data_IF_054585049782
#
_entry.id   IF_054585049782
#
_cell.length_a   1.000
_cell.length_b   1.000
_cell.length_c   1.000
_cell.angle_alpha   90.00
_cell.angle_beta   90.00
_cell.angle_gamma   90.00
#
_symmetry.space_group_name_H-M   'P 1'
#
loop_
_entity.id
_entity.type
_entity.pdbx_description
1 polymer ?
#
# COMPACT_ATOMS: atom_id res chain seq x y z
N UNK A 1 -32.23 -7.43 11.72
CA UNK A 1 -31.75 -7.72 13.04
C UNK A 1 -30.56 -8.80 12.95
N UNK A 2 -29.75 -7.75 13.11
CA UNK A 2 -28.48 -8.43 13.83
C UNK A 2 -27.41 -7.57 14.48
N UNK A 3 -27.76 -7.22 15.68
CA UNK A 3 -27.19 -6.97 16.61
C UNK A 3 -25.41 -6.44 16.50
N UNK A 4 -25.53 -4.80 17.07
CA UNK A 4 -24.20 -4.09 17.22
C UNK A 4 -23.23 -5.06 18.29
N UNK A 5 -21.92 -5.40 18.06
CA UNK A 5 -21.17 -5.53 18.86
C UNK A 5 -19.89 -4.52 19.11
N UNK A 6 -20.13 -3.83 20.17
CA UNK A 6 -19.03 -2.77 20.54
C UNK A 6 -17.67 -3.34 20.80
N UNK A 7 -16.92 -2.83 20.32
CA UNK A 7 -15.09 -2.83 20.46
C UNK A 7 -15.23 -1.43 20.54
N UNK A 8 -14.39 -1.26 21.17
CA UNK A 8 -13.66 0.17 21.46
C UNK A 8 -12.69 0.89 20.64
N UNK A 9 -11.87 1.98 21.53
CA UNK A 9 -10.73 2.77 20.76
C UNK A 9 -11.18 3.76 20.29
N UNK A 10 -11.50 5.08 21.20
CA UNK A 10 -11.42 6.33 20.90
C UNK A 10 -10.61 6.66 19.92
N UNK A 11 -11.09 6.76 18.45
CA UNK A 11 -10.18 7.26 17.81
C UNK A 11 -9.66 8.73 17.98
N UNK A 12 -8.58 9.27 18.07
CA UNK A 12 -7.97 10.32 17.69
C UNK A 12 -8.03 10.55 16.47
N UNK A 13 -8.78 11.50 15.52
CA UNK A 13 -8.83 11.57 14.67
C UNK A 13 -7.87 12.19 13.84
N UNK A 14 -7.12 11.18 13.17
CA UNK A 14 -6.09 11.78 12.65
C UNK A 14 -6.26 12.96 11.47
N UNK A 15 -5.86 14.12 12.01
CA UNK A 15 -5.68 15.13 10.74
C UNK A 15 -4.56 14.65 9.70
N UNK A 16 -5.00 14.07 8.65
CA UNK A 16 -4.08 13.94 7.85
C UNK A 16 -3.85 15.14 7.46
N UNK A 17 -2.48 15.88 7.23
CA UNK A 17 -2.07 16.51 6.39
C UNK A 17 -1.81 16.92 4.73
N UNK A 18 -1.44 15.49 4.45
CA UNK A 18 -1.26 15.20 2.84
C UNK A 18 -1.45 14.34 2.47
N UNK A 19 -1.61 14.08 1.06
CA UNK A 19 -1.54 12.66 0.84
C UNK A 19 -1.26 12.34 -0.83
N UNK A 20 -1.22 11.18 -1.31
CA UNK A 20 -0.43 10.84 -2.30
C UNK A 20 -1.70 9.98 -3.09
N UNK A 21 -1.83 10.01 -4.63
CA UNK A 21 -2.93 9.05 -4.94
C UNK A 21 -1.53 8.53 -5.99
N UNK A 22 -1.62 7.34 -6.88
CA UNK A 22 -0.56 6.97 -7.67
C UNK A 22 -0.73 5.69 -8.01
N UNK A 23 -1.10 5.32 -9.83
CA UNK A 23 -1.93 4.14 -10.42
C UNK A 23 -0.56 3.43 -10.87
N UNK A 24 0.34 2.27 -10.93
CA UNK A 24 1.57 1.69 -11.23
C UNK A 24 1.06 0.39 -12.22
N UNK A 25 1.45 0.74 -13.60
CA UNK A 25 1.60 -0.11 -14.35
C UNK A 25 2.64 -1.35 -13.93
N UNK A 26 1.79 -2.80 -13.83
CA UNK A 26 3.56 -4.10 -13.63
C UNK A 26 3.25 -4.98 -14.68
N UNK A 27 2.09 -4.58 -15.93
CA UNK A 27 2.21 -5.05 -17.06
C UNK A 27 1.11 -6.54 -16.90
N UNK A 28 1.43 -7.17 -15.91
CA UNK A 28 0.34 -8.53 -16.06
C UNK A 28 0.20 -8.33 -14.65
N UNK A 29 -1.81 -9.19 -14.55
CA UNK A 29 -2.17 -9.05 -13.60
C UNK A 29 -1.51 -10.02 -12.62
N UNK A 30 -1.12 -11.38 -12.51
CA UNK A 30 -0.27 -11.70 -11.84
C UNK A 30 0.41 -11.31 -11.15
N UNK A 31 1.27 -10.81 -12.05
CA UNK A 31 2.68 -9.63 -11.08
C UNK A 31 1.85 -9.00 -9.95
N UNK A 32 0.62 -7.81 -10.00
CA UNK A 32 0.18 -7.46 -9.46
C UNK A 32 -0.58 -7.57 -8.48
N UNK A 33 -1.03 -8.85 -8.24
CA UNK A 33 -1.46 -9.65 -7.38
C UNK A 33 -0.36 -10.10 -6.20
N UNK A 34 0.77 -10.44 -6.97
CA UNK A 34 2.03 -10.87 -6.10
C UNK A 34 2.52 -9.58 -5.43
N UNK A 35 2.51 -8.76 -6.35
CA UNK A 35 3.21 -7.29 -5.37
C UNK A 35 1.81 -7.13 -4.35
N UNK A 36 1.08 -7.05 -4.63
CA UNK A 36 -0.16 -6.72 -3.46
C UNK A 36 0.09 -7.78 -2.46
N UNK A 37 -0.05 -8.85 -2.72
CA UNK A 37 -0.26 -9.85 -1.45
C UNK A 37 1.05 -9.64 -0.31
N UNK A 38 2.63 -9.07 -1.51
CA UNK A 38 3.58 -8.97 -0.47
C UNK A 38 3.86 -8.18 0.20
N UNK A 39 3.01 -6.58 -0.03
CA UNK A 39 3.00 -5.69 0.82
C UNK A 39 1.86 -5.28 1.82
N UNK A 40 0.88 -6.35 1.16
CA UNK A 40 -0.36 -6.55 2.56
C UNK A 40 -0.19 -6.45 3.99
N UNK A 41 1.13 -7.35 4.34
CA UNK A 41 1.24 -7.07 5.62
C UNK A 41 1.51 -5.96 6.37
N UNK A 42 2.57 -5.27 5.38
CA UNK A 42 2.97 -3.77 5.94
C UNK A 42 1.60 -2.72 6.01
N UNK A 43 0.50 -2.80 5.00
CA UNK A 43 -1.00 -2.46 5.49
C UNK A 43 -1.24 -2.46 6.55
N UNK A 44 -1.23 -4.15 6.90
CA UNK A 44 -2.28 -4.52 8.06
C UNK A 44 -1.61 -4.27 9.56
N UNK A 45 -0.29 -4.14 9.64
CA UNK A 45 0.58 -3.94 10.93
C UNK A 45 1.58 -2.83 10.19
N UNK A 46 1.10 -1.42 10.30
CA UNK A 46 1.79 -0.42 9.46
C UNK A 46 3.04 -0.22 10.93
N UNK A 47 4.06 -0.16 10.51
CA UNK A 47 5.19 0.33 11.07
C UNK A 47 5.31 1.85 12.13
N UNK A 48 4.17 2.88 11.66
CA UNK A 48 4.41 3.76 12.08
C UNK A 48 2.59 4.27 11.76
N UNK A 49 2.17 5.19 12.86
CA UNK A 49 0.74 5.59 13.01
C UNK A 49 0.57 6.96 12.28
N UNK A 50 2.37 7.70 12.22
CA UNK A 50 2.00 9.13 11.27
C UNK A 50 1.63 8.84 9.50
N UNK A 51 1.49 7.31 8.97
CA UNK A 51 0.96 7.25 7.92
C UNK A 51 -0.07 6.18 7.86
N UNK A 52 -0.69 6.29 7.00
CA UNK A 52 -1.63 5.38 6.59
C UNK A 52 -1.69 5.13 4.99
N UNK A 53 -2.07 3.86 4.36
CA UNK A 53 -1.32 3.37 3.13
C UNK A 53 -2.75 2.14 2.97
N UNK A 54 -3.58 2.35 1.56
CA UNK A 54 -4.43 1.86 1.19
C UNK A 54 -4.16 1.62 -0.15
N UNK A 55 -3.90 0.29 -0.33
CA UNK A 55 -3.59 -0.49 -1.46
C UNK A 55 -4.78 -1.22 -1.76
N UNK A 56 -4.78 -1.46 -3.75
CA UNK A 56 -5.87 -2.02 -4.16
C UNK A 56 -5.34 -2.43 -5.55
N UNK A 57 -5.73 -3.67 -5.70
CA UNK A 57 -5.48 -4.12 -7.41
C UNK A 57 -6.35 -4.08 -8.66
N UNK A 58 -6.48 -3.69 -9.66
CA UNK A 58 -7.23 -3.29 -10.53
C UNK A 58 -6.51 -4.05 -11.92
N UNK A 59 -6.51 -5.22 -12.30
CA UNK A 59 -6.26 -5.69 -13.08
C UNK A 59 -4.76 -5.84 -13.54
N UNK A 60 -3.83 -5.20 -14.02
CA UNK A 60 -2.47 -5.25 -14.31
C UNK A 60 -1.84 -3.94 -13.52
N UNK A 61 -2.98 -3.30 -12.58
CA UNK A 61 -2.01 -2.28 -12.19
C UNK A 61 -2.39 -1.98 -10.62
N UNK A 62 -1.80 -1.70 -9.84
CA UNK A 62 -1.42 -1.23 -8.47
C UNK A 62 -2.10 -0.14 -7.86
N UNK A 63 -3.51 0.68 -7.46
CA UNK A 63 -3.26 1.83 -7.22
C UNK A 63 -3.17 1.38 -5.66
N UNK A 64 -2.45 3.13 -5.90
CA UNK A 64 -1.94 3.43 -3.93
C UNK A 64 -2.44 4.58 -3.94
N UNK A 65 -2.80 5.05 -2.49
CA UNK A 65 -3.80 6.13 -1.49
C UNK A 65 -2.58 5.76 -0.18
N UNK A 66 -1.61 6.95 -0.21
CA UNK A 66 -0.64 7.37 1.52
C UNK A 66 -1.67 8.74 2.04
N UNK A 67 -2.00 8.44 2.96
CA UNK A 67 -2.09 9.61 3.97
C UNK A 67 -0.84 10.07 4.95
N UNK A 68 -0.61 11.25 5.18
CA UNK A 68 0.51 11.48 6.06
C UNK A 68 0.33 12.78 6.69
N UNK A 69 0.58 12.81 8.32
CA UNK A 69 0.57 13.95 8.98
C UNK A 69 1.82 14.91 8.72
N UNK A 70 2.62 15.06 7.45
CA UNK A 70 3.05 15.66 7.14
C UNK A 70 3.70 15.15 5.93
N UNK A 71 4.81 16.54 5.09
CA UNK A 71 5.21 16.03 3.93
C UNK A 71 6.44 15.37 3.54
N UNK A 72 7.33 15.57 4.90
CA UNK A 72 7.92 14.62 5.04
C UNK A 72 7.85 12.59 5.19
N UNK A 73 6.80 12.45 6.51
CA UNK A 73 6.46 11.59 6.14
C UNK A 73 6.03 10.89 4.71
N UNK A 74 5.41 11.77 4.44
CA UNK A 74 4.60 11.30 3.09
C UNK A 74 5.52 10.91 1.80
N UNK A 75 6.56 12.01 1.56
CA UNK A 75 7.59 11.95 0.81
C UNK A 75 8.31 10.30 1.40
N UNK A 76 8.78 9.91 2.68
CA UNK A 76 9.01 8.70 2.84
C UNK A 76 8.47 7.52 2.34
N UNK A 77 7.36 7.81 2.77
CA UNK A 77 6.21 6.65 2.69
C UNK A 77 6.23 6.32 0.89
N UNK A 78 5.89 7.48 0.21
CA UNK A 78 5.77 6.98 -1.25
C UNK A 78 7.46 6.69 -1.41
N UNK A 79 8.39 6.98 -1.29
CA UNK A 79 9.20 6.53 -1.44
C UNK A 79 9.80 4.95 -1.22
N UNK A 80 9.35 4.59 -0.33
CA UNK A 80 9.68 3.25 0.12
C UNK A 80 8.59 2.31 -0.26
N UNK A 81 7.46 2.76 -0.63
CA UNK A 81 6.36 2.09 -1.35
C UNK A 81 6.71 1.57 -3.37
N UNK A 82 6.73 3.22 -3.60
CA UNK A 82 7.27 3.21 -5.13
C UNK A 82 8.66 1.88 -4.61
N UNK A 83 9.81 2.10 -4.56
CA UNK A 83 11.09 1.11 -3.82
C UNK A 83 10.16 -0.21 -3.95
N UNK A 84 9.67 -1.01 -3.14
CA UNK A 84 9.18 -2.13 -2.68
C UNK A 84 8.46 -2.59 -4.07
N UNK A 85 7.74 -2.00 -4.46
CA UNK A 85 7.07 -2.17 -5.74
C UNK A 85 7.73 -2.36 -6.97
N UNK A 86 8.74 -1.48 -7.66
CA UNK A 86 9.80 -1.41 -8.41
C UNK A 86 10.89 -3.27 -8.14
N UNK A 87 11.08 -3.17 -6.86
CA UNK A 87 12.00 -4.20 -6.87
C UNK A 87 11.08 -5.77 -7.02
N UNK A 88 10.25 -5.92 -6.35
CA UNK A 88 9.44 -6.95 -6.58
C UNK A 88 9.23 -6.90 -8.01
N UNK A 89 8.74 -6.22 -8.60
CA UNK A 89 8.27 -6.65 -10.12
C UNK A 89 9.20 -6.90 -10.70
N UNK A 90 10.55 -6.42 -10.68
CA UNK A 90 11.51 -6.62 -11.27
C UNK A 90 12.53 -7.62 -10.61
N UNK A 91 12.24 -8.48 -9.80
CA UNK A 91 12.69 -9.90 -9.41
C UNK A 91 11.59 -10.88 -9.79
N UNK A 92 10.37 -10.46 -9.61
CA UNK A 92 9.62 -11.63 -10.53
C UNK A 92 9.49 -11.64 -12.19
N UNK A 93 10.17 -10.63 -12.79
CA UNK A 93 10.34 -10.61 -13.85
C UNK A 93 11.85 -11.48 -14.35
N UNK A 94 12.99 -11.28 -13.67
CA UNK A 94 13.59 -12.26 -13.77
C UNK A 94 13.73 -13.18 -13.67
N UNK A 95 12.78 -13.73 -12.65
CA UNK A 95 12.72 -15.15 -12.13
C UNK A 95 11.77 -15.93 -13.20
N UNK A 96 10.60 -15.26 -13.28
CA UNK A 96 10.07 -15.23 -15.09
C UNK A 96 10.99 -16.18 -16.12
N UNK A 97 11.83 -15.32 -16.73
CA UNK A 97 12.38 -15.48 -17.51
C UNK A 97 13.50 -16.42 -17.12
N UNK A 98 13.87 -17.35 -16.00
CA UNK A 98 14.31 -18.31 -16.25
C UNK A 98 13.65 -19.50 -16.22
N UNK A 99 12.45 -19.37 -16.46
CA UNK A 99 11.73 -20.85 -16.32
C UNK A 99 10.99 -20.83 -17.70
#
# INVERSE_FOLDING_TARGET
MCVLSLGGWGRRLALWRTEAFFKVDLRENCIAEIVYRSLYPEIKFPPSTRIKVDLDVDGCFINVHIKADSLSSLRAAVNSYLRWISLLSRSLHVIKSLC
#
